data_IF_101673445857
#
_entry.id   IF_101673445857
#
_cell.length_a   1.000
_cell.length_b   1.000
_cell.length_c   1.000
_cell.angle_alpha   90.00
_cell.angle_beta   90.00
_cell.angle_gamma   90.00
#
_symmetry.space_group_name_H-M   'P 1'
#
loop_
_entity.id
_entity.type
_entity.pdbx_description
1 polymer ?
#
# COMPACT_ATOMS: atom_id res chain seq x y z
N UNK A 1 -41.03 16.20 -37.13
CA UNK A 1 -41.62 17.25 -36.69
C UNK A 1 -42.65 17.13 -35.81
N UNK A 2 -42.26 18.49 -35.14
CA UNK A 2 -43.16 19.02 -34.13
C UNK A 2 -43.16 18.25 -32.45
N UNK A 3 -42.87 19.24 -31.77
CA UNK A 3 -42.80 19.38 -30.40
C UNK A 3 -43.64 19.65 -30.29
N UNK A 4 -44.66 19.58 -29.03
CA UNK A 4 -45.29 20.49 -28.01
C UNK A 4 -46.00 19.61 -26.75
N UNK A 5 -45.41 19.24 -25.74
CA UNK A 5 -46.02 20.50 -24.57
C UNK A 5 -47.46 20.21 -24.03
N UNK A 6 -48.00 20.44 -22.66
CA UNK A 6 -49.29 20.67 -22.38
C UNK A 6 -49.63 19.44 -21.13
N UNK A 7 -49.92 19.60 -19.80
CA UNK A 7 -49.85 20.27 -18.77
C UNK A 7 -50.27 19.74 -17.66
N UNK A 8 -49.92 20.30 -16.40
CA UNK A 8 -49.98 20.51 -15.33
C UNK A 8 -51.49 19.61 -14.90
N UNK A 9 -51.88 19.46 -14.03
CA UNK A 9 -51.65 19.62 -12.40
C UNK A 9 -52.93 18.85 -11.60
N UNK A 10 -52.46 18.21 -10.25
CA UNK A 10 -53.33 18.26 -8.92
C UNK A 10 -54.80 17.62 -9.36
N UNK A 11 -54.91 16.44 -8.67
CA UNK A 11 -56.11 16.11 -7.18
C UNK A 11 -55.08 15.10 -6.78
N UNK A 12 -54.51 15.27 -5.30
CA UNK A 12 -54.45 15.62 -3.77
C UNK A 12 -56.12 14.70 -3.33
N UNK A 13 -55.44 13.54 -2.60
CA UNK A 13 -55.41 12.95 -1.04
C UNK A 13 -56.83 11.95 -1.06
N UNK A 14 -56.21 11.68 -0.03
CA UNK A 14 -57.07 10.59 1.29
C UNK A 14 -57.33 9.17 1.09
N UNK A 15 -56.80 8.55 1.24
CA UNK A 15 -57.09 8.90 3.17
C UNK A 15 -55.85 7.72 3.90
N UNK A 16 -54.74 8.37 4.93
CA UNK A 16 -54.44 7.68 5.87
C UNK A 16 -55.27 6.52 6.78
N UNK A 17 -54.78 5.96 7.43
CA UNK A 17 -55.03 4.74 8.30
C UNK A 17 -53.71 5.03 9.37
N UNK A 18 -53.95 5.90 10.16
CA UNK A 18 -53.09 5.78 11.28
C UNK A 18 -53.94 4.55 12.08
N UNK A 19 -52.44 3.44 12.58
CA UNK A 19 -52.97 2.68 13.35
C UNK A 19 -51.12 3.00 14.29
N UNK A 20 -51.53 3.94 15.41
CA UNK A 20 -50.57 4.12 16.35
C UNK A 20 -51.10 3.68 17.98
N UNK A 21 -50.29 2.66 18.71
CA UNK A 21 -50.02 2.53 19.90
C UNK A 21 -48.44 1.95 20.29
N UNK A 22 -47.59 2.81 20.35
CA UNK A 22 -47.18 3.22 21.74
C UNK A 22 -46.58 2.26 22.63
N UNK A 23 -45.14 2.61 22.87
CA UNK A 23 -44.71 1.78 23.88
C UNK A 23 -43.44 0.84 23.40
N UNK A 24 -42.42 1.34 23.74
CA UNK A 24 -41.70 1.96 24.02
C UNK A 24 -40.08 2.50 23.54
N UNK A 25 -39.43 3.97 24.32
CA UNK A 25 -38.00 4.01 24.00
C UNK A 25 -37.00 3.20 23.68
N UNK A 26 -36.20 3.43 23.00
CA UNK A 26 -34.88 4.13 22.67
C UNK A 26 -34.17 4.39 21.27
N UNK A 27 -33.52 5.22 21.38
CA UNK A 27 -33.35 6.05 19.99
C UNK A 27 -31.82 5.48 19.18
N UNK A 28 -32.07 4.82 17.51
CA UNK A 28 -31.10 5.22 16.76
C UNK A 28 -29.41 5.47 16.84
N UNK A 29 -28.65 4.05 16.83
CA UNK A 29 -27.72 4.95 15.72
C UNK A 29 -27.14 3.40 15.47
N UNK A 30 -26.89 2.82 14.56
CA UNK A 30 -26.22 1.88 13.97
C UNK A 30 -24.50 2.35 13.27
N UNK A 31 -24.12 2.99 14.31
CA UNK A 31 -22.77 3.00 14.69
C UNK A 31 -22.39 1.67 13.73
N UNK A 32 -22.22 1.71 12.23
CA UNK A 32 -21.33 0.71 11.39
C UNK A 32 -19.86 1.43 11.61
N UNK A 33 -19.38 1.15 13.14
CA UNK A 33 -17.64 1.47 13.08
C UNK A 33 -17.35 0.26 12.61
N UNK A 34 -16.59 1.46 11.08
CA UNK A 34 -15.86 0.69 10.27
C UNK A 34 -14.71 0.97 11.28
N UNK A 35 -14.53 -0.51 11.49
CA UNK A 35 -13.14 -0.72 12.45
C UNK A 35 -12.29 -0.71 12.04
N UNK A 36 -11.57 0.58 11.36
CA UNK A 36 -10.24 0.90 11.46
C UNK A 36 -9.51 0.47 12.43
N UNK A 37 -9.64 -1.32 12.22
CA UNK A 37 -7.88 -1.28 12.62
C UNK A 37 -6.93 -0.29 12.39
N UNK A 38 -6.57 0.16 12.85
CA UNK A 38 -4.78 0.97 12.80
C UNK A 38 -3.97 -0.41 13.60
N UNK A 39 -3.75 -1.33 13.13
CA UNK A 39 -3.05 -2.12 13.27
C UNK A 39 -1.63 -1.33 13.72
N UNK A 40 -0.91 -1.37 14.29
CA UNK A 40 0.11 -0.64 15.16
C UNK A 40 1.04 -1.30 14.27
N UNK A 41 1.75 -0.37 13.36
CA UNK A 41 2.69 -1.03 12.45
C UNK A 41 3.90 -1.42 13.23
N UNK A 42 4.45 -2.47 13.07
CA UNK A 42 5.46 -3.23 14.28
C UNK A 42 7.04 -2.32 13.38
N UNK A 43 7.38 -1.89 15.24
CA UNK A 43 8.92 -1.29 14.12
C UNK A 43 9.99 -1.86 13.71
N UNK A 44 9.87 -3.54 14.38
CA UNK A 44 11.37 -4.07 13.76
C UNK A 44 10.80 -5.08 12.87
N UNK A 45 11.08 -5.51 11.55
CA UNK A 45 10.58 -6.37 10.20
C UNK A 45 11.04 -7.51 10.83
N UNK A 46 10.97 -8.60 10.61
CA UNK A 46 10.92 -9.98 10.62
C UNK A 46 11.80 -11.00 8.96
N UNK A 47 12.98 -10.54 9.07
CA UNK A 47 13.43 -11.17 7.51
C UNK A 47 12.42 -12.83 7.08
N UNK A 48 12.48 -13.67 8.11
CA UNK A 48 12.16 -15.23 7.70
C UNK A 48 10.97 -15.06 7.52
N UNK A 49 9.56 -13.74 8.20
CA UNK A 49 8.38 -13.50 8.08
C UNK A 49 7.73 -12.69 7.22
N UNK A 50 8.63 -12.38 6.55
CA UNK A 50 8.21 -11.33 5.15
C UNK A 50 8.82 -11.88 4.10
N UNK A 51 9.51 -13.14 3.80
CA UNK A 51 10.36 -13.60 2.69
C UNK A 51 9.13 -14.01 1.56
N UNK A 52 8.15 -14.58 1.48
CA UNK A 52 6.89 -14.90 0.61
C UNK A 52 5.92 -13.78 0.63
N UNK A 53 6.23 -12.38 1.48
CA UNK A 53 5.52 -11.52 1.39
C UNK A 53 5.63 -10.68 -0.25
N UNK A 54 4.16 -10.23 -0.51
CA UNK A 54 4.17 -8.76 -1.36
C UNK A 54 4.64 -8.03 -0.43
N UNK A 55 5.16 -6.34 -1.30
CA UNK A 55 5.84 -5.31 -0.99
C UNK A 55 4.77 -4.77 -0.22
N UNK A 56 3.42 -4.61 -0.53
CA UNK A 56 1.86 -4.44 0.37
C UNK A 56 1.83 -4.83 1.51
N UNK A 57 1.96 -6.24 1.78
CA UNK A 57 1.67 -6.96 2.85
C UNK A 57 2.80 -6.41 3.88
N UNK A 58 3.70 -6.32 3.43
CA UNK A 58 5.32 -5.62 3.77
C UNK A 58 5.11 -4.59 4.52
N UNK A 59 4.37 -3.21 3.77
CA UNK A 59 4.06 -1.97 3.84
C UNK A 59 2.93 -1.75 5.04
N UNK A 60 1.97 -2.97 4.75
CA UNK A 60 0.85 -2.89 5.78
C UNK A 60 1.02 -3.28 7.19
N UNK A 61 2.33 -4.05 7.24
CA UNK A 61 2.20 -4.74 8.61
C UNK A 61 3.66 -3.69 9.54
N UNK A 62 4.88 -3.35 8.23
CA UNK A 62 6.43 -2.88 9.26
C UNK A 62 6.37 -1.43 8.39
N UNK A 63 6.88 -0.47 9.04
CA UNK A 63 6.59 1.01 8.49
C UNK A 63 8.44 1.04 7.47
N UNK A 64 8.36 1.45 6.72
CA UNK A 64 9.44 1.09 5.83
C UNK A 64 10.74 2.86 6.77
N UNK A 65 11.75 2.89 6.98
CA UNK A 65 12.55 3.59 6.92
C UNK A 65 13.12 4.77 6.37
N UNK A 66 13.55 4.05 5.47
CA UNK A 66 13.64 4.72 3.86
C UNK A 66 13.46 3.99 2.83
N UNK A 67 12.84 4.66 1.51
CA UNK A 67 12.16 4.32 0.42
C UNK A 67 12.56 4.96 -1.15
N UNK A 68 13.40 4.44 -1.78
CA UNK A 68 14.27 4.93 -3.30
C UNK A 68 13.57 4.23 -4.33
N UNK A 69 13.27 4.91 -5.09
CA UNK A 69 13.29 4.82 -6.81
C UNK A 69 14.24 5.00 -8.02
N UNK A 70 15.14 4.17 -8.46
CA UNK A 70 16.10 4.60 -9.44
C UNK A 70 15.92 3.94 -10.46
N UNK A 71 16.87 4.64 -11.70
CA UNK A 71 17.28 3.42 -12.82
C UNK A 71 18.25 3.05 -12.86
N UNK A 72 18.50 1.76 -12.99
CA UNK A 72 19.71 1.24 -13.06
C UNK A 72 20.46 1.35 -13.76
N UNK A 73 20.39 2.36 -14.81
CA UNK A 73 21.39 2.38 -15.81
C UNK A 73 21.87 3.95 -15.06
N UNK A 74 21.56 4.66 -14.53
CA UNK A 74 21.70 5.75 -14.06
C UNK A 74 22.11 5.89 -12.06
N UNK A 75 22.34 4.74 -11.84
CA UNK A 75 22.59 4.70 -10.51
C UNK A 75 24.03 4.60 -10.11
N UNK A 76 24.60 5.12 -9.12
CA UNK A 76 25.82 5.09 -8.59
C UNK A 76 26.05 3.78 -8.04
N UNK A 77 26.63 2.77 -8.37
CA UNK A 77 27.41 1.45 -7.50
C UNK A 77 28.21 1.61 -6.87
N UNK A 78 27.47 1.69 -5.55
CA UNK A 78 28.33 1.52 -4.45
C UNK A 78 28.49 -0.06 -3.80
N UNK A 79 28.99 -0.24 -3.26
CA UNK A 79 29.67 -1.92 -2.68
C UNK A 79 28.01 -2.17 -1.81
N UNK A 80 27.25 -1.19 -1.64
CA UNK A 80 26.15 -1.35 -0.91
C UNK A 80 24.94 -2.13 -2.25
N UNK A 81 25.19 -1.59 -3.75
CA UNK A 81 24.39 -1.89 -4.73
C UNK A 81 25.06 -2.70 -5.67
N UNK A 82 26.25 -3.08 -5.48
CA UNK A 82 26.83 -4.58 -6.17
C UNK A 82 26.29 -4.99 -6.31
N UNK A 83 25.76 -6.26 -5.41
CA UNK A 83 24.73 -7.13 -5.64
C UNK A 83 24.10 -7.45 -6.79
N UNK A 84 23.22 -6.63 -6.89
CA UNK A 84 22.43 -6.02 -7.93
C UNK A 84 22.76 -6.79 -9.55
N UNK A 85 24.30 -6.45 -9.46
CA UNK A 85 24.68 -6.97 -10.87
C UNK A 85 24.77 -8.56 -11.00
N UNK A 86 24.58 -9.17 -9.93
CA UNK A 86 24.59 -10.58 -9.81
C UNK A 86 23.27 -11.28 -10.60
N UNK A 87 22.23 -10.03 -10.64
CA UNK A 87 21.18 -10.44 -11.26
C UNK A 87 20.52 -9.70 -12.55
N UNK A 88 21.75 -8.91 -13.11
CA UNK A 88 20.97 -7.77 -14.49
C UNK A 88 22.79 -8.35 -15.26
N UNK A 89 22.58 -8.46 -16.00
CA UNK A 89 23.59 -8.54 -17.18
C UNK A 89 23.83 -7.49 -17.68
N UNK A 90 25.23 -7.22 -18.49
CA UNK A 90 25.69 -5.65 -18.78
C UNK A 90 24.64 -5.17 -19.89
N UNK A 91 24.02 -5.78 -20.84
CA UNK A 91 23.48 -5.06 -21.60
C UNK A 91 22.16 -4.82 -20.86
N UNK A 92 21.69 -5.19 -19.64
CA UNK A 92 20.11 -4.88 -18.90
C UNK A 92 21.02 -3.91 -17.93
N UNK A 93 22.23 -3.64 -17.60
CA UNK A 93 22.78 -2.85 -17.24
C UNK A 93 22.70 -1.48 -17.27
N UNK A 94 22.34 -1.18 -18.72
CA UNK A 94 22.60 -0.06 -19.95
C UNK A 94 20.81 0.25 -19.92
N UNK A 95 20.43 -0.59 -19.65
CA UNK A 95 18.03 -0.40 -19.46
C UNK A 95 17.95 0.72 -18.75
N UNK A 96 17.05 1.53 -18.64
CA UNK A 96 16.51 2.35 -17.98
C UNK A 96 15.24 0.99 -17.07
N UNK A 97 15.72 0.53 -16.47
CA UNK A 97 15.13 -0.73 -15.41
C UNK A 97 15.03 0.08 -14.11
N UNK A 98 13.40 0.62 -13.85
CA UNK A 98 13.30 1.08 -12.47
C UNK A 98 13.42 0.08 -11.35
N UNK A 99 14.34 0.67 -10.68
CA UNK A 99 14.48 -0.24 -9.08
C UNK A 99 13.89 0.13 -7.87
N UNK A 100 13.44 -0.23 -7.20
CA UNK A 100 13.11 0.33 -5.96
C UNK A 100 13.37 -0.24 -4.84
N UNK A 101 14.40 0.65 -4.08
CA UNK A 101 15.05 0.32 -2.54
C UNK A 101 14.47 0.36 -1.49
N UNK A 102 13.68 -0.63 -0.47
CA UNK A 102 13.47 0.26 0.70
C UNK A 102 13.76 -0.68 1.93
N UNK A 103 14.45 0.39 2.81
CA UNK A 103 14.74 -0.28 4.42
C UNK A 103 14.02 0.09 5.11
N UNK A 104 13.93 -1.21 6.23
CA UNK A 104 13.16 -0.75 7.26
C UNK A 104 14.35 -1.80 8.80
N UNK A 105 13.84 -1.39 9.57
CA UNK A 105 15.21 -1.68 10.90
C UNK A 105 14.35 -2.99 11.32
N UNK A 106 15.34 -3.69 11.17
CA UNK A 106 15.51 -5.29 11.60
C UNK A 106 15.21 -5.30 13.05
N UNK A 107 16.52 -4.74 13.97
CA UNK A 107 16.50 -4.78 15.15
C UNK A 107 17.18 -3.24 15.46
N UNK A 108 17.98 -3.01 16.87
CA UNK A 108 18.20 -2.08 17.48
C UNK A 108 20.08 -1.54 16.61
N UNK A 109 20.22 -2.26 15.98
CA UNK A 109 21.42 -2.49 15.50
C UNK A 109 21.62 -3.22 14.17
N UNK A 110 20.69 -3.43 13.29
CA UNK A 110 20.68 -4.11 12.02
C UNK A 110 19.10 -2.97 10.67
N UNK A 111 19.71 -2.82 10.22
CA UNK A 111 18.62 -2.53 8.77
C UNK A 111 18.30 -4.21 8.13
N UNK A 112 17.24 -4.05 7.68
CA UNK A 112 16.77 -4.82 6.06
C UNK A 112 16.61 -3.89 5.25
N UNK A 113 17.36 -4.13 3.78
CA UNK A 113 16.64 -3.51 2.60
C UNK A 113 16.57 -4.59 1.35
N UNK A 114 15.70 -4.70 0.96
CA UNK A 114 15.25 -5.44 -0.12
C UNK A 114 15.14 -4.37 -1.43
N UNK A 115 15.53 -5.14 -2.44
CA UNK A 115 15.21 -4.73 -3.89
C UNK A 115 14.06 -5.04 -5.06
N UNK A 116 13.56 -4.34 -5.36
CA UNK A 116 12.45 -4.60 -6.35
C UNK A 116 12.79 -4.21 -7.79
N UNK A 117 12.33 -5.01 -8.91
CA UNK A 117 12.06 -4.12 -9.94
C UNK A 117 10.59 -4.14 -10.72
N UNK A 118 10.61 -3.01 -10.81
CA UNK A 118 9.12 -2.99 -11.95
C UNK A 118 9.03 -3.76 -12.78
N UNK A 119 7.87 -4.42 -12.88
CA UNK A 119 7.61 -5.47 -14.27
C UNK A 119 5.76 -5.19 -14.15
N UNK A 120 5.55 -4.70 -15.48
CA UNK A 120 4.42 -4.29 -15.78
C UNK A 120 3.91 -3.44 -14.74
N UNK A 121 3.46 -3.38 -14.02
CA UNK A 121 2.58 -2.96 -12.65
C UNK A 121 2.67 -3.53 -11.65
N UNK A 122 3.38 -4.24 -11.43
CA UNK A 122 3.82 -4.82 -9.99
C UNK A 122 5.53 -4.76 -9.59
N UNK A 123 5.95 -5.06 -8.24
CA UNK A 123 7.14 -4.76 -7.71
C UNK A 123 7.88 -6.32 -7.69
N UNK A 124 8.31 -6.70 -8.07
CA UNK A 124 9.13 -8.64 -8.42
C UNK A 124 10.18 -7.85 -7.15
N UNK A 125 10.14 -8.98 -6.63
CA UNK A 125 11.78 -9.36 -5.73
C UNK A 125 12.72 -9.40 -5.92
N UNK A 126 13.90 -8.89 -6.06
CA UNK A 126 15.13 -9.29 -6.76
C UNK A 126 16.66 -9.83 -5.37
N UNK A 127 16.23 -8.89 -4.81
CA UNK A 127 16.90 -9.76 -3.57
C UNK A 127 17.11 -8.81 -2.23
N UNK A 128 17.90 -8.89 -1.19
CA UNK A 128 17.60 -8.56 0.21
C UNK A 128 19.19 -8.43 0.84
N UNK A 129 19.40 -7.31 1.72
CA UNK A 129 20.53 -7.15 2.42
C UNK A 129 20.64 -6.86 3.64
N UNK A 130 21.15 -7.28 4.79
CA UNK A 130 20.76 -7.22 6.40
C UNK A 130 22.35 -6.60 6.32
N UNK A 131 22.14 -5.50 6.87
CA UNK A 131 23.35 -4.40 7.49
C UNK A 131 23.41 -3.95 8.82
N UNK A 132 24.76 -3.76 8.80
CA UNK A 132 24.55 -2.75 10.49
C UNK A 132 24.99 -1.37 10.10
N UNK A 133 23.90 -0.64 11.06
CA UNK A 133 23.65 0.88 11.35
C UNK A 133 24.83 1.38 11.49
N UNK A 134 25.97 1.00 11.41
CA UNK A 134 27.11 1.47 11.63
C UNK A 134 27.72 1.58 10.70
N UNK A 135 27.46 0.67 9.40
CA UNK A 135 28.41 0.34 8.01
C UNK A 135 28.58 1.65 7.31
N UNK A 136 29.80 1.58 6.85
CA UNK A 136 29.94 3.15 5.84
C UNK A 136 30.12 2.26 4.81
N UNK A 137 29.56 2.52 3.52
CA UNK A 137 29.38 1.91 2.43
C UNK A 137 29.74 3.27 1.11
#
# INVERSE_FOLDING_TARGET
>A
MKIINICLFLIVILSCTKHKSLMDSDTNTQLKVKKEIHTKQMQYINPEEVKNWTLQQIKEKYKPIQEEDFLLNEAIISEFRIGLYNFFNEKERKKPITIKEITWEKDQNTNYTIWYRKELNQWVFIDSFIWDKNSEF
#
